data_IF_250479743347
#
_entry.id   IF_250479743347
#
_cell.length_a   1.000
_cell.length_b   1.000
_cell.length_c   1.000
_cell.angle_alpha   90.00
_cell.angle_beta   90.00
_cell.angle_gamma   90.00
#
_symmetry.space_group_name_H-M   'P 1'
#
loop_
_entity.id
_entity.type
_entity.pdbx_description
1 polymer ?
#
# COMPACT_ATOMS: atom_id res chain seq x y z
N UNK A 1 -2.51 -27.13 3.74
CA UNK A 1 -3.08 -26.83 2.40
C UNK A 1 -1.41 -27.27 1.84
N UNK A 2 -2.12 -27.89 0.89
CA UNK A 2 -1.30 -28.41 -0.08
C UNK A 2 -0.42 -26.97 -1.07
N UNK A 3 0.83 -27.04 -0.95
CA UNK A 3 1.97 -26.40 -1.52
C UNK A 3 2.33 -26.65 -2.77
N UNK A 4 1.63 -26.10 -3.84
CA UNK A 4 2.40 -26.93 -5.57
C UNK A 4 3.42 -26.44 -6.54
N UNK A 5 4.56 -27.10 -6.11
CA UNK A 5 6.08 -26.46 -6.94
C UNK A 5 5.86 -26.95 -8.38
N UNK A 6 6.00 -25.67 -8.85
CA UNK A 6 6.71 -26.05 -10.44
C UNK A 6 7.54 -26.81 -11.02
N UNK A 7 7.12 -28.26 -11.42
CA UNK A 7 8.01 -29.16 -11.70
C UNK A 7 9.53 -29.01 -12.81
N UNK A 8 9.44 -27.91 -12.89
CA UNK A 8 10.58 -27.13 -14.30
C UNK A 8 11.33 -26.34 -13.52
N UNK A 9 10.24 -25.39 -13.08
CA UNK A 9 11.70 -23.99 -12.28
C UNK A 9 12.14 -24.44 -10.92
N UNK A 10 10.85 -25.30 -10.00
CA UNK A 10 10.88 -25.22 -8.57
C UNK A 10 10.08 -24.13 -7.95
N UNK A 11 9.22 -22.94 -8.67
CA UNK A 11 8.53 -22.18 -8.42
C UNK A 11 7.29 -23.01 -7.26
N UNK A 12 7.05 -22.52 -5.75
CA UNK A 12 6.26 -22.86 -5.15
C UNK A 12 4.87 -21.87 -5.68
N UNK A 13 3.84 -22.59 -6.34
CA UNK A 13 2.64 -21.92 -6.53
C UNK A 13 1.67 -22.06 -5.62
N UNK A 14 0.57 -21.02 -4.16
CA UNK A 14 0.04 -20.91 -3.59
C UNK A 14 0.71 -20.64 -2.39
N UNK A 15 1.79 -19.83 -2.82
CA UNK A 15 2.08 -18.55 -1.79
C UNK A 15 1.45 -18.20 -1.22
N UNK A 16 0.06 -18.05 -1.07
CA UNK A 16 -1.06 -16.91 -0.11
C UNK A 16 -1.06 -15.70 -1.09
N UNK A 17 -2.27 -16.01 -1.68
CA UNK A 17 -2.88 -15.36 -2.78
C UNK A 17 -4.19 -13.90 -1.84
N UNK A 18 -2.73 -13.42 -1.44
CA UNK A 18 -4.32 -11.80 -1.14
C UNK A 18 -3.33 -10.27 -1.84
N UNK A 19 -3.75 -10.30 -3.24
CA UNK A 19 -3.41 -9.34 -4.31
C UNK A 19 -3.55 -8.14 -3.30
N UNK A 20 -3.03 -7.41 -2.49
CA UNK A 20 -2.72 -6.28 -2.43
C UNK A 20 -2.22 -5.56 -3.16
N UNK A 21 -3.20 -4.26 -3.76
CA UNK A 21 -2.78 -3.98 -5.09
C UNK A 21 -1.63 -3.09 -4.96
N UNK A 22 -0.25 -3.22 -5.42
CA UNK A 22 1.21 -2.10 -5.16
C UNK A 22 1.05 -0.77 -4.71
N UNK A 23 -0.07 -0.54 -5.17
CA UNK A 23 -0.43 1.31 -4.95
C UNK A 23 -1.71 1.62 -4.18
N UNK A 24 -1.86 2.64 -3.56
CA UNK A 24 -3.56 2.91 -3.37
C UNK A 24 -4.03 3.28 -4.42
N UNK A 25 -5.47 2.71 -4.55
CA UNK A 25 -6.52 2.94 -5.92
C UNK A 25 -6.24 4.99 -5.92
N UNK A 26 -7.22 5.64 -6.50
CA UNK A 26 -7.23 7.28 -6.60
C UNK A 26 -7.58 7.69 -5.65
N UNK A 27 -9.15 7.00 -5.03
CA UNK A 27 -9.64 7.73 -3.45
C UNK A 27 -8.81 7.32 -2.42
N UNK A 28 -8.20 6.13 -2.02
CA UNK A 28 -7.29 6.03 -1.35
C UNK A 28 -6.02 7.04 -1.07
N UNK A 29 -5.29 7.34 -2.67
CA UNK A 29 -4.62 8.19 -2.37
C UNK A 29 -5.01 9.66 -2.24
N UNK A 30 -6.35 9.95 -2.71
CA UNK A 30 -6.72 10.93 -2.19
C UNK A 30 -7.30 11.54 -0.78
N UNK A 31 -7.73 10.08 -0.21
CA UNK A 31 -7.78 10.19 0.94
C UNK A 31 -6.53 10.38 2.39
N UNK A 32 -5.38 10.11 1.27
CA UNK A 32 -3.85 10.11 2.46
C UNK A 32 -3.66 11.60 1.99
N UNK A 33 -4.03 12.08 1.39
CA UNK A 33 -3.98 13.29 1.20
C UNK A 33 -4.43 14.66 1.89
N UNK A 34 -5.95 14.23 1.77
CA UNK A 34 -6.42 15.04 3.17
C UNK A 34 -6.35 14.72 4.27
N UNK A 35 -5.84 13.70 4.63
CA UNK A 35 -5.68 13.25 6.12
C UNK A 35 -4.61 13.77 6.07
N UNK A 36 -3.76 14.13 5.96
CA UNK A 36 -2.24 15.12 5.89
C UNK A 36 -2.19 16.45 5.73
N UNK A 37 -3.03 16.66 4.90
CA UNK A 37 -3.59 18.00 5.19
C UNK A 37 -4.54 18.32 6.81
N UNK A 38 -5.10 17.81 7.07
CA UNK A 38 -5.60 17.88 8.48
C UNK A 38 -4.69 17.78 9.19
N UNK A 39 -3.29 17.31 9.09
CA UNK A 39 -2.18 17.25 9.83
C UNK A 39 -1.73 15.42 10.73
N UNK A 40 -2.68 14.82 10.05
CA UNK A 40 -2.38 13.28 10.47
C UNK A 40 -0.64 13.01 10.11
N UNK A 41 -0.15 12.09 10.66
CA UNK A 41 1.30 11.29 10.66
C UNK A 41 1.34 10.24 9.66
N UNK A 42 1.86 10.04 8.47
CA UNK A 42 2.36 9.04 7.37
C UNK A 42 1.49 7.77 8.54
N UNK A 43 1.89 7.32 9.51
CA UNK A 43 1.90 6.23 10.10
C UNK A 43 0.58 5.53 10.43
N UNK A 44 0.15 7.31 11.17
CA UNK A 44 -1.59 7.34 11.27
C UNK A 44 -2.39 6.72 10.24
N UNK A 45 -2.30 7.64 9.28
CA UNK A 45 -2.52 7.11 7.67
C UNK A 45 -2.58 5.99 7.04
N UNK A 46 -1.17 5.41 7.33
CA UNK A 46 -1.17 3.82 7.22
C UNK A 46 -1.98 3.06 7.45
N UNK A 47 -2.29 3.04 9.15
CA UNK A 47 -3.08 2.49 10.08
C UNK A 47 -4.71 2.26 9.65
N UNK A 48 -5.01 3.71 9.68
CA UNK A 48 -6.51 3.98 9.16
C UNK A 48 -6.78 3.15 7.78
N UNK A 49 -6.15 3.17 6.92
CA UNK A 49 -6.32 2.43 5.17
C UNK A 49 -5.73 1.50 5.15
N UNK A 50 -5.11 0.73 6.51
CA UNK A 50 -5.05 -1.00 6.40
C UNK A 50 -3.92 -1.28 5.48
N UNK A 51 -3.14 -0.13 5.28
CA UNK A 51 -1.98 -0.45 3.96
C UNK A 51 -0.75 -0.10 5.14
N UNK A 52 0.04 0.31 3.97
CA UNK A 52 1.68 0.18 4.31
C UNK A 52 2.07 2.09 4.18
N UNK A 53 3.29 2.47 5.60
CA UNK A 53 3.65 3.85 4.90
C UNK A 53 4.20 3.87 3.97
N UNK A 54 4.98 3.20 3.10
CA UNK A 54 5.65 3.26 1.91
C UNK A 54 4.66 3.64 0.50
N UNK A 55 3.18 2.86 0.59
CA UNK A 55 2.28 3.37 -0.49
C UNK A 55 1.63 4.64 0.06
N UNK A 56 1.75 5.35 1.33
CA UNK A 56 1.00 6.76 1.61
C UNK A 56 2.07 7.28 1.49
N UNK A 57 3.23 7.49 1.43
CA UNK A 57 4.14 8.48 1.27
C UNK A 57 4.13 8.25 -0.48
N UNK A 58 4.48 7.55 -1.34
CA UNK A 58 3.64 7.32 -2.42
C UNK A 58 3.04 8.28 -3.00
N UNK A 59 1.47 8.10 -2.32
CA UNK A 59 0.60 8.72 -2.48
C UNK A 59 0.53 10.30 -2.23
N UNK A 60 1.29 11.11 -1.21
CA UNK A 60 1.52 12.23 -0.75
C UNK A 60 3.04 13.07 -1.11
N UNK A 61 3.86 11.82 -1.64
CA UNK A 61 4.86 12.14 -2.30
C UNK A 61 5.86 12.78 -0.91
N UNK A 62 7.31 13.14 -1.64
CA UNK A 62 8.68 13.13 -0.95
C UNK A 62 8.77 14.27 0.37
N UNK A 63 7.83 15.66 -0.01
CA UNK A 63 8.46 16.73 0.71
C UNK A 63 7.09 16.60 2.07
N UNK A 64 6.27 15.67 2.06
CA UNK A 64 5.08 15.56 2.92
C UNK A 64 4.43 17.13 3.08
N UNK A 65 4.27 17.95 1.98
CA UNK A 65 3.63 19.21 2.04
C UNK A 65 3.14 18.94 0.45
N UNK A 66 1.92 19.26 0.62
CA UNK A 66 0.98 18.96 -0.43
C UNK A 66 0.76 20.32 -0.96
N UNK A 67 1.87 20.52 -2.61
CA UNK A 67 1.71 21.89 -3.20
C UNK A 67 0.39 21.41 -4.01
N UNK A 68 -1.07 22.69 -3.72
CA UNK A 68 -1.84 22.68 -4.67
C UNK A 68 -1.51 22.84 -6.07
#
# INVERSE_FOLDING_TARGET
MATFRHPVTGVEINALGVFRPRKLDDSEAETARLLRQEGHKVQDIAAMLGTNQGRVQTAIGPTGRIHL
#
